data_IF_659968814227
#
_entry.id   IF_659968814227
#
_cell.length_a   1.000
_cell.length_b   1.000
_cell.length_c   1.000
_cell.angle_alpha   90.00
_cell.angle_beta   90.00
_cell.angle_gamma   90.00
#
_symmetry.space_group_name_H-M   'P 1'
#
loop_
_entity.id
_entity.type
_entity.pdbx_description
1 polymer ?
#
# COMPACT_ATOMS: atom_id res chain seq x y z
N UNK A 1 -40.58 -58.82 -7.20
CA UNK A 1 -40.80 -59.45 -6.20
C UNK A 1 -39.74 -58.86 -5.25
N UNK A 2 -39.31 -58.29 -3.84
CA UNK A 2 -40.47 -57.81 -3.04
C UNK A 2 -39.77 -56.97 -1.98
N UNK A 3 -40.55 -56.22 -1.52
CA UNK A 3 -40.98 -55.13 -0.93
C UNK A 3 -40.06 -54.76 0.61
N UNK A 4 -39.71 -53.81 0.79
CA UNK A 4 -40.02 -53.45 2.29
C UNK A 4 -40.07 -51.79 2.61
N UNK A 5 -41.05 -51.95 3.23
CA UNK A 5 -41.79 -50.56 3.65
C UNK A 5 -41.48 -50.55 4.97
N UNK A 6 -40.48 -49.20 5.99
CA UNK A 6 -40.47 -49.07 7.17
C UNK A 6 -39.87 -48.08 7.35
N UNK A 7 -39.53 -46.89 7.03
CA UNK A 7 -39.00 -46.16 7.79
C UNK A 7 -40.10 -44.54 7.83
N UNK A 8 -41.27 -44.35 8.11
CA UNK A 8 -42.45 -43.37 8.13
C UNK A 8 -42.61 -43.24 9.60
N UNK A 9 -41.95 -44.46 11.03
CA UNK A 9 -42.93 -44.30 12.34
C UNK A 9 -42.20 -43.20 13.29
N UNK A 10 -40.96 -43.41 12.90
CA UNK A 10 -39.83 -43.07 13.83
C UNK A 10 -39.83 -41.13 14.09
N UNK A 11 -40.48 -41.12 12.81
CA UNK A 11 -40.08 -39.10 12.87
C UNK A 11 -40.84 -38.48 14.03
N UNK A 12 -42.43 -39.21 13.96
CA UNK A 12 -43.87 -38.82 14.46
C UNK A 12 -43.45 -38.63 16.27
N UNK A 13 -42.99 -39.68 16.75
CA UNK A 13 -42.73 -39.60 18.29
C UNK A 13 -41.55 -38.80 18.76
N UNK A 14 -40.49 -38.35 18.11
CA UNK A 14 -39.58 -37.40 18.52
C UNK A 14 -40.15 -35.91 18.91
N UNK A 15 -41.37 -35.43 17.54
CA UNK A 15 -41.91 -34.82 17.69
C UNK A 15 -42.75 -34.05 18.69
N UNK A 16 -43.56 -35.15 19.18
CA UNK A 16 -44.34 -34.91 20.20
C UNK A 16 -44.29 -34.58 21.37
N UNK A 17 -42.59 -35.57 21.65
CA UNK A 17 -42.25 -35.58 22.99
C UNK A 17 -41.82 -33.89 23.26
N UNK A 18 -41.33 -33.45 22.37
CA UNK A 18 -40.55 -32.13 22.41
C UNK A 18 -41.69 -30.73 22.78
N UNK A 19 -42.67 -31.23 22.35
CA UNK A 19 -43.98 -30.06 22.62
C UNK A 19 -44.46 -29.77 24.12
N UNK A 20 -44.15 -31.35 24.76
CA UNK A 20 -44.78 -31.58 26.02
C UNK A 20 -44.02 -30.31 27.24
N UNK A 21 -42.78 -30.58 27.04
CA UNK A 21 -41.66 -29.94 28.04
C UNK A 21 -41.52 -28.55 28.02
N UNK A 22 -41.87 -27.78 26.95
CA UNK A 22 -42.29 -26.61 27.13
C UNK A 22 -43.54 -25.84 27.78
N UNK A 23 -44.71 -26.97 28.25
CA UNK A 23 -45.91 -26.16 28.76
C UNK A 23 -45.69 -26.12 29.97
N UNK A 24 -44.08 -26.38 31.23
CA UNK A 24 -44.37 -26.28 32.61
C UNK A 24 -43.22 -25.06 32.91
N UNK A 25 -42.79 -24.33 32.21
CA UNK A 25 -41.83 -22.96 32.54
C UNK A 25 -42.57 -21.80 32.61
N UNK A 26 -43.72 -21.32 32.37
CA UNK A 26 -44.42 -20.29 32.69
C UNK A 26 -45.16 -19.72 33.87
N UNK A 27 -44.27 -19.78 35.55
CA UNK A 27 -44.43 -19.22 36.17
C UNK A 27 -44.87 -17.62 36.18
N UNK A 28 -45.23 -16.64 36.12
CA UNK A 28 -46.11 -15.40 35.92
C UNK A 28 -44.89 -14.66 37.12
N UNK A 29 -43.64 -14.59 36.57
CA UNK A 29 -43.05 -12.91 37.64
C UNK A 29 -43.81 -11.69 36.74
N UNK A 30 -44.25 -11.17 37.71
CA UNK A 30 -44.48 -9.64 37.36
C UNK A 30 -43.37 -8.73 36.82
N UNK A 31 -43.19 -8.36 35.96
CA UNK A 31 -42.32 -7.51 35.10
C UNK A 31 -42.48 -6.05 35.50
N UNK A 32 -41.23 -5.26 35.73
CA UNK A 32 -41.35 -4.28 36.22
C UNK A 32 -41.25 -3.26 35.55
N UNK A 33 -41.67 -1.72 35.95
CA UNK A 33 -41.95 -1.12 35.10
C UNK A 33 -40.96 -0.40 33.88
N UNK A 34 -39.63 -1.00 34.02
CA UNK A 34 -38.76 -0.47 33.23
C UNK A 34 -38.91 -1.87 31.96
N UNK A 35 -38.52 -2.78 32.50
CA UNK A 35 -39.20 -3.92 31.35
C UNK A 35 -40.38 -3.43 30.33
N UNK A 36 -41.30 -3.21 30.71
CA UNK A 36 -42.56 -2.88 30.10
C UNK A 36 -42.43 -1.71 29.04
N UNK A 37 -41.71 -0.73 29.65
CA UNK A 37 -40.81 0.46 28.86
C UNK A 37 -39.63 0.09 27.66
N UNK A 38 -38.66 -0.88 27.82
CA UNK A 38 -38.30 -1.42 26.96
C UNK A 38 -38.55 -2.19 26.04
N UNK A 39 -39.82 -3.24 26.18
CA UNK A 39 -40.74 -3.64 25.45
C UNK A 39 -41.42 -2.73 24.25
N UNK A 40 -42.44 -2.00 25.16
CA UNK A 40 -42.64 -0.90 24.34
C UNK A 40 -41.68 0.02 23.18
N UNK A 41 -40.66 0.11 24.30
CA UNK A 41 -39.46 0.89 22.70
C UNK A 41 -39.38 0.11 21.65
N UNK A 42 -38.85 -1.10 21.60
CA UNK A 42 -38.97 -2.09 20.89
C UNK A 42 -39.93 -2.48 19.76
N UNK A 43 -41.18 -2.18 20.06
CA UNK A 43 -42.06 -2.58 19.42
C UNK A 43 -42.60 -1.36 18.75
N UNK A 44 -41.99 -0.07 19.33
CA UNK A 44 -42.49 1.31 18.14
C UNK A 44 -41.15 1.08 17.50
N UNK A 45 -39.81 0.81 17.63
CA UNK A 45 -38.60 0.36 16.44
C UNK A 45 -39.20 -0.68 15.46
N UNK A 46 -39.93 -1.22 15.97
CA UNK A 46 -40.47 -2.58 14.95
C UNK A 46 -41.41 -1.80 13.88
N UNK A 47 -42.14 -0.85 14.46
CA UNK A 47 -43.45 -0.38 13.50
C UNK A 47 -43.04 1.12 12.79
N UNK A 48 -42.29 1.23 13.36
CA UNK A 48 -40.90 2.83 12.63
C UNK A 48 -40.45 2.12 11.28
N UNK A 49 -39.87 0.65 11.44
CA UNK A 49 -39.04 0.23 10.23
C UNK A 49 -39.71 -0.70 9.44
N UNK A 50 -41.44 -1.48 9.81
CA UNK A 50 -42.27 -1.59 9.23
C UNK A 50 -42.89 -0.53 7.70
N UNK A 51 -43.11 0.92 8.45
CA UNK A 51 -43.82 1.82 7.61
C UNK A 51 -42.86 3.01 6.31
N UNK A 52 -41.94 2.42 6.53
CA UNK A 52 -40.58 3.03 5.29
C UNK A 52 -40.32 1.93 4.37
N UNK A 53 -41.11 1.41 3.93
CA UNK A 53 -40.72 1.47 2.15
C UNK A 53 -41.60 1.97 0.81
N UNK A 54 -41.27 3.43 0.78
CA UNK A 54 -41.28 3.93 -0.57
C UNK A 54 -41.13 5.31 -0.13
N UNK A 55 -39.68 5.72 -0.41
CA UNK A 55 -38.89 6.77 -1.67
C UNK A 55 -37.29 6.62 -1.05
N UNK A 56 -36.95 5.62 -1.56
CA UNK A 56 -35.90 5.52 -2.70
C UNK A 56 -36.15 6.07 -3.85
N UNK A 57 -36.42 7.39 -4.50
CA UNK A 57 -36.05 7.53 -5.78
C UNK A 57 -34.66 7.30 -5.86
N UNK A 58 -34.32 5.90 -6.70
CA UNK A 58 -33.09 6.22 -7.31
C UNK A 58 -32.81 6.89 -7.67
N UNK A 59 -31.80 8.08 -7.16
CA UNK A 59 -31.43 9.14 -7.78
C UNK A 59 -30.42 8.65 -9.22
N UNK A 60 -31.07 8.48 -10.46
CA UNK A 60 -30.15 8.25 -12.02
C UNK A 60 -29.28 8.81 -11.40
N UNK A 61 -27.42 8.03 -11.43
CA UNK A 61 -26.99 8.59 -11.70
C UNK A 61 -26.14 9.89 -12.67
N UNK A 62 -26.08 11.03 -12.24
CA UNK A 62 -25.64 12.16 -13.01
C UNK A 62 -24.51 11.49 -14.63
N UNK A 63 -25.12 11.55 -15.49
CA UNK A 63 -24.32 11.05 -16.68
C UNK A 63 -22.95 11.94 -16.48
N UNK A 64 -21.82 10.96 -16.73
CA UNK A 64 -20.52 11.84 -16.68
C UNK A 64 -20.30 13.24 -17.25
N UNK A 65 -20.66 13.01 -18.84
CA UNK A 65 -21.00 14.03 -19.42
C UNK A 65 -21.54 15.47 -19.16
N UNK A 66 -21.81 15.47 -17.95
CA UNK A 66 -22.65 16.42 -17.32
C UNK A 66 -21.14 17.46 -16.77
N UNK A 67 -19.96 16.65 -16.25
CA UNK A 67 -18.58 17.48 -15.85
C UNK A 67 -17.76 17.46 -16.81
N UNK A 68 -17.72 17.23 -17.27
CA UNK A 68 -16.89 17.47 -18.48
C UNK A 68 -15.61 16.96 -18.55
N UNK A 69 -15.02 16.09 -18.03
CA UNK A 69 -14.42 14.76 -18.15
C UNK A 69 -14.28 13.51 -18.65
N UNK A 70 -13.67 14.37 -20.22
CA UNK A 70 -13.59 12.82 -20.81
C UNK A 70 -13.35 11.92 -20.85
N UNK A 71 -13.65 11.11 -19.89
CA UNK A 71 -12.92 9.44 -19.70
C UNK A 71 -12.21 8.78 -21.10
N UNK A 72 -11.28 9.45 -21.16
CA UNK A 72 -10.26 9.07 -22.25
C UNK A 72 -10.12 7.54 -22.34
N UNK A 73 -10.27 7.31 -23.44
CA UNK A 73 -10.37 6.02 -24.03
C UNK A 73 -8.96 5.17 -23.39
N UNK A 74 -9.48 4.55 -22.09
CA UNK A 74 -8.84 3.22 -21.21
C UNK A 74 -8.40 2.39 -21.73
N UNK A 75 -8.95 1.55 -23.19
CA UNK A 75 -8.30 0.80 -24.56
C UNK A 75 -7.42 1.08 -25.31
N UNK A 76 -6.79 2.36 -25.30
CA UNK A 76 -5.17 2.99 -25.56
C UNK A 76 -4.13 2.18 -25.27
N UNK A 77 -3.17 2.19 -25.73
CA UNK A 77 -1.68 1.60 -25.27
C UNK A 77 -1.08 3.32 -24.30
N UNK A 78 -0.87 2.37 -22.99
CA UNK A 78 0.04 3.99 -22.47
C UNK A 78 1.12 4.81 -23.25
N UNK A 79 1.74 3.48 -23.93
CA UNK A 79 3.15 4.06 -25.24
C UNK A 79 2.71 5.26 -26.01
N UNK A 80 2.51 6.53 -26.02
CA UNK A 80 1.89 7.31 -26.86
C UNK A 80 3.15 8.21 -27.53
N UNK A 81 3.47 8.34 -28.87
CA UNK A 81 4.45 8.76 -29.40
C UNK A 81 4.24 10.14 -29.78
N UNK A 82 2.62 10.63 -29.56
CA UNK A 82 3.07 11.95 -29.47
C UNK A 82 2.91 12.84 -28.15
N UNK A 83 3.02 11.87 -27.01
CA UNK A 83 3.51 12.41 -25.70
C UNK A 83 5.10 12.78 -25.43
N UNK A 84 5.57 11.15 -26.06
CA UNK A 84 7.13 11.92 -26.56
C UNK A 84 7.08 12.76 -27.25
N UNK A 85 6.69 12.64 -28.41
CA UNK A 85 7.04 14.22 -29.15
C UNK A 85 6.86 15.74 -28.37
N UNK A 86 5.79 15.78 -27.80
CA UNK A 86 5.62 16.46 -27.11
C UNK A 86 6.24 17.12 -25.65
N UNK A 87 6.74 15.95 -25.43
CA UNK A 87 7.75 16.55 -23.97
C UNK A 87 9.49 16.64 -24.51
N UNK A 88 9.94 16.16 -25.50
CA UNK A 88 10.93 16.27 -25.80
C UNK A 88 10.92 17.51 -27.44
N UNK A 89 10.17 18.17 -27.75
CA UNK A 89 10.02 19.66 -27.64
C UNK A 89 9.90 20.52 -27.02
N UNK A 90 9.47 20.05 -26.19
CA UNK A 90 9.62 21.42 -24.96
C UNK A 90 10.39 21.69 -24.04
N UNK A 91 10.43 23.10 -24.48
CA UNK A 91 11.74 23.71 -24.20
C UNK A 91 12.24 23.57 -22.90
N UNK A 92 11.54 23.72 -21.77
CA UNK A 92 11.65 23.53 -20.36
C UNK A 92 11.48 22.23 -19.62
N UNK A 93 11.68 21.49 -20.36
CA UNK A 93 10.78 19.85 -20.02
C UNK A 93 12.26 19.70 -19.06
N UNK A 94 13.37 19.65 -18.95
CA UNK A 94 14.24 18.84 -18.36
C UNK A 94 14.50 17.77 -18.22
N UNK A 95 14.36 17.09 -18.99
CA UNK A 95 13.57 15.26 -19.10
C UNK A 95 13.36 14.89 -20.12
N UNK A 96 14.22 13.51 -20.58
CA UNK A 96 13.98 12.84 -22.26
C UNK A 96 12.91 11.98 -21.67
N UNK A 97 11.77 12.20 -22.71
CA UNK A 97 10.62 11.13 -22.79
C UNK A 97 11.43 9.79 -23.98
N UNK A 98 11.40 8.86 -23.75
CA UNK A 98 11.17 7.38 -24.67
C UNK A 98 10.31 6.56 -24.69
N UNK A 99 10.34 5.67 -25.67
CA UNK A 99 9.57 4.73 -26.00
C UNK A 99 10.36 3.63 -24.63
N UNK A 100 9.37 3.17 -23.77
CA UNK A 100 9.66 2.07 -22.51
C UNK A 100 9.28 0.87 -22.94
N UNK A 101 10.04 -0.11 -23.23
CA UNK A 101 9.97 -1.54 -23.28
C UNK A 101 9.23 -2.35 -22.21
N UNK A 102 8.94 -1.94 -21.16
CA UNK A 102 8.38 -2.21 -19.42
C UNK A 102 6.78 -2.17 -20.04
N UNK A 103 6.16 -1.09 -20.72
CA UNK A 103 5.20 -0.89 -20.72
C UNK A 103 4.95 -0.48 -22.35
N UNK A 104 5.48 -1.23 -23.21
CA UNK A 104 4.95 -1.21 -24.30
C UNK A 104 3.60 -2.05 -24.87
N UNK A 105 3.18 -2.88 -24.04
CA UNK A 105 1.75 -4.02 -24.43
C UNK A 105 0.96 -3.40 -23.34
N UNK A 106 0.77 -2.21 -22.16
CA UNK A 106 -0.06 -1.70 -21.21
C UNK A 106 -0.72 -0.91 -21.73
N UNK A 107 -2.54 -1.22 -21.70
CA UNK A 107 -3.19 -0.15 -21.59
C UNK A 107 -2.96 1.04 -21.09
N UNK A 108 -4.06 1.97 -20.95
CA UNK A 108 -3.95 2.88 -20.15
C UNK A 108 -5.15 2.34 -18.82
N UNK A 109 -5.67 1.58 -19.05
CA UNK A 109 -6.41 0.60 -18.18
C UNK A 109 -5.45 0.05 -17.10
N UNK A 110 -4.50 -0.39 -17.98
CA UNK A 110 -3.65 -1.81 -17.07
C UNK A 110 -2.40 -1.19 -16.26
N UNK A 111 -2.28 0.22 -17.34
CA UNK A 111 -1.45 1.29 -16.08
C UNK A 111 -1.99 1.80 -14.92
N UNK A 112 -3.18 2.06 -14.40
CA UNK A 112 -4.05 2.70 -13.95
C UNK A 112 -3.69 1.36 -12.35
N UNK A 113 -4.11 0.20 -12.84
CA UNK A 113 -4.51 -0.88 -11.77
C UNK A 113 -2.76 -0.73 -11.29
N UNK A 114 -1.61 -0.19 -11.50
CA UNK A 114 -0.15 -0.86 -10.78
C UNK A 114 0.00 0.16 -9.79
N UNK A 115 -0.73 1.84 -10.42
CA UNK A 115 -0.80 2.95 -9.56
C UNK A 115 -1.55 2.74 -7.83
N UNK A 116 -1.32 2.07 -7.15
CA UNK A 116 -1.99 1.78 -5.95
C UNK A 116 -1.76 2.76 -4.92
N UNK A 117 -1.83 3.83 -4.89
CA UNK A 117 -1.81 4.52 -3.48
C UNK A 117 -3.39 5.03 -3.50
N UNK A 118 -3.84 4.54 -2.62
CA UNK A 118 -5.21 5.54 -2.35
C UNK A 118 -5.06 6.97 -1.37
N UNK A 119 -5.93 8.05 -1.79
CA UNK A 119 -5.72 8.90 -0.50
C UNK A 119 -6.33 8.86 0.83
N UNK A 120 -5.03 8.61 1.97
CA UNK A 120 -5.11 8.62 3.28
C UNK A 120 -6.36 8.83 3.87
N UNK A 121 -7.44 8.67 4.57
CA UNK A 121 -8.79 9.38 4.78
C UNK A 121 -7.69 9.74 6.18
N UNK A 122 -8.65 11.39 5.85
CA UNK A 122 -8.17 12.52 6.85
C UNK A 122 -7.84 12.06 8.94
N UNK A 123 -9.29 11.12 9.00
CA UNK A 123 -9.48 9.90 10.68
C UNK A 123 -8.55 9.36 10.72
N UNK A 124 -7.39 8.77 9.40
CA UNK A 124 -6.34 7.92 9.75
C UNK A 124 -5.01 8.97 10.40
N UNK A 125 -4.89 10.29 9.28
CA UNK A 125 -3.75 11.13 9.65
C UNK A 125 -3.89 11.65 11.03
N UNK A 126 -4.94 12.26 11.48
CA UNK A 126 -4.92 12.77 12.80
C UNK A 126 -4.39 12.19 13.88
N UNK A 127 -3.86 10.78 14.22
CA UNK A 127 -3.66 10.04 14.76
C UNK A 127 -1.69 9.82 14.80
N UNK A 128 -1.62 10.30 13.38
CA UNK A 128 0.31 10.01 12.96
C UNK A 128 0.22 11.36 13.50
N UNK A 129 1.45 11.07 14.22
CA UNK A 129 2.75 11.90 14.40
C UNK A 129 3.24 12.54 13.53
N UNK A 130 3.56 14.01 13.33
CA UNK A 130 4.43 14.34 12.11
C UNK A 130 5.94 14.77 13.05
N UNK A 131 6.99 14.21 12.41
CA UNK A 131 8.22 14.45 12.44
C UNK A 131 8.94 15.80 11.29
N UNK A 132 9.46 17.16 12.52
CA UNK A 132 10.42 17.85 12.04
C UNK A 132 11.38 18.04 12.89
N UNK A 133 12.43 18.59 11.84
CA UNK A 133 13.98 18.77 12.14
C UNK A 133 14.03 19.95 12.67
N UNK A 134 15.37 20.52 13.51
CA UNK A 134 16.33 21.40 13.60
C UNK A 134 16.65 22.12 12.31
N UNK A 135 16.52 23.43 12.32
CA UNK A 135 17.23 24.14 10.74
C UNK A 135 18.92 23.79 10.91
N UNK A 136 19.55 23.35 12.26
CA UNK A 136 20.79 23.37 12.46
C UNK A 136 21.83 22.57 11.98
N UNK A 137 21.09 21.36 11.19
CA UNK A 137 21.56 20.40 10.52
C UNK A 137 22.47 20.81 9.35
N UNK A 138 23.44 20.73 8.63
CA UNK A 138 23.97 21.25 7.68
C UNK A 138 24.09 20.02 6.71
N UNK A 139 22.81 19.99 5.70
CA UNK A 139 23.05 19.10 4.80
C UNK A 139 24.02 18.94 3.48
N UNK A 140 24.58 18.43 3.44
CA UNK A 140 25.23 18.56 2.12
C UNK A 140 24.11 18.82 0.28
N UNK A 141 25.18 19.44 -0.25
CA UNK A 141 23.93 20.13 -1.28
C UNK A 141 23.71 18.57 -2.42
N UNK A 142 24.53 17.56 -2.35
CA UNK A 142 23.83 16.23 -3.29
C UNK A 142 24.22 14.74 -1.86
N UNK A 143 23.26 13.99 -1.93
CA UNK A 143 23.14 12.80 -1.45
C UNK A 143 22.79 11.75 -1.84
N UNK A 144 23.58 10.14 -1.97
CA UNK A 144 22.77 9.50 -2.36
C UNK A 144 22.87 8.20 -0.90
N UNK A 145 22.14 8.03 -0.35
CA UNK A 145 21.96 6.94 0.71
C UNK A 145 22.67 5.50 0.03
N UNK A 146 22.58 5.40 -1.08
CA UNK A 146 23.71 3.76 -1.70
C UNK A 146 25.04 4.24 -1.40
N UNK A 147 25.36 5.61 -1.64
CA UNK A 147 26.54 6.16 -1.47
C UNK A 147 27.12 5.78 0.40
N UNK A 148 26.37 6.79 1.12
CA UNK A 148 26.19 6.97 2.45
C UNK A 148 26.54 5.48 2.98
N UNK A 149 25.78 4.59 2.81
CA UNK A 149 25.51 3.34 3.29
C UNK A 149 25.80 2.10 2.48
N UNK A 150 26.98 1.96 1.99
CA UNK A 150 27.75 0.92 0.42
C UNK A 150 27.60 -0.58 0.77
N UNK A 151 27.50 -0.47 2.36
CA UNK A 151 27.37 -1.83 2.96
C UNK A 151 25.91 -2.51 3.11
N UNK A 152 24.92 -1.75 2.92
CA UNK A 152 23.81 -1.53 2.60
C UNK A 152 23.48 -1.55 0.99
N UNK A 153 23.34 -3.12 0.63
CA UNK A 153 22.88 -3.20 -0.96
C UNK A 153 21.63 -3.18 -1.14
N UNK A 154 20.45 -3.22 -0.33
CA UNK A 154 19.38 -3.21 -0.59
C UNK A 154 18.78 -2.16 -0.78
N UNK A 155 19.52 -0.57 -0.47
CA UNK A 155 19.03 0.60 -1.02
C UNK A 155 19.14 0.74 -2.42
N UNK A 156 20.05 0.14 -2.69
CA UNK A 156 20.25 0.24 -4.56
C UNK A 156 19.41 -1.18 -5.23
N UNK A 157 18.58 -1.97 -4.66
CA UNK A 157 17.82 -3.08 -5.25
C UNK A 157 16.89 -2.12 -6.14
N UNK A 158 16.41 -2.59 -6.97
CA UNK A 158 15.31 -1.97 -8.23
C UNK A 158 14.04 -3.40 -8.09
N UNK A 159 13.23 -2.89 -7.78
CA UNK A 159 12.34 -4.31 -7.85
C UNK A 159 11.16 -4.20 -9.06
N UNK A 160 10.02 -5.27 -8.56
CA UNK A 160 9.08 -5.22 -10.09
C UNK A 160 7.65 -5.71 -9.31
N UNK A 161 6.87 -4.91 -9.13
CA UNK A 161 5.44 -5.05 -8.34
C UNK A 161 4.98 -5.77 -9.37
N UNK A 162 5.38 -5.82 -10.87
CA UNK A 162 4.05 -6.79 -11.75
C UNK A 162 2.78 -5.97 -12.37
N UNK A 163 1.60 -7.02 -12.05
CA UNK A 163 0.53 -6.71 -12.49
C UNK A 163 -0.41 -6.06 -11.42
N UNK A 164 0.19 -6.15 -9.67
CA UNK A 164 -0.62 -5.60 -8.90
C UNK A 164 -0.36 -4.34 -8.42
N UNK A 165 -1.53 -3.32 -8.00
CA UNK A 165 -1.51 -2.10 -7.64
C UNK A 165 -0.67 -1.81 -5.54
N UNK A 166 0.55 -2.75 -5.77
CA UNK A 166 1.37 -2.87 -4.59
C UNK A 166 2.36 -1.96 -4.10
N UNK A 167 2.48 -1.03 -4.60
CA UNK A 167 3.61 0.24 -4.88
C UNK A 167 3.55 0.31 -3.65
N UNK A 168 2.64 0.54 -2.59
CA UNK A 168 2.66 1.30 -1.10
C UNK A 168 2.80 0.45 -0.29
N UNK A 169 2.74 -1.01 -0.76
CA UNK A 169 3.24 -1.93 -0.09
C UNK A 169 5.18 -2.50 -0.13
N UNK A 170 5.58 -2.23 -1.63
CA UNK A 170 6.51 -2.11 -1.47
C UNK A 170 7.52 -0.63 -1.26
N UNK A 171 7.34 0.12 -1.73
CA UNK A 171 8.00 1.53 -0.53
C UNK A 171 7.73 1.41 0.80
N UNK A 172 7.39 0.84 1.48
CA UNK A 172 6.85 0.60 3.05
C UNK A 172 8.16 -0.24 3.14
N UNK A 173 8.07 -1.81 2.68
CA UNK A 173 9.02 -2.96 3.00
C UNK A 173 10.54 -2.50 2.23
N UNK A 174 10.62 -1.67 1.19
CA UNK A 174 11.84 -1.59 1.10
C UNK A 174 12.93 -0.64 2.40
N UNK A 175 12.22 0.68 2.11
CA UNK A 175 12.60 1.42 3.19
C UNK A 175 13.02 0.66 4.83
N UNK A 176 12.23 -0.17 5.35
CA UNK A 176 11.87 -0.73 6.18
C UNK A 176 13.51 -1.83 6.29
N UNK A 177 13.91 -2.47 5.35
CA UNK A 177 14.79 -3.24 5.12
C UNK A 177 15.84 -2.81 4.96
N UNK A 178 15.87 -1.34 4.32
CA UNK A 178 16.86 -0.70 4.31
C UNK A 178 17.63 -0.28 5.68
N UNK A 179 16.62 0.67 6.43
CA UNK A 179 16.76 1.05 7.79
C UNK A 179 16.96 0.09 9.02
N UNK A 180 16.82 -1.46 8.97
CA UNK A 180 17.32 -2.16 9.34
C UNK A 180 18.70 -2.56 9.01
N UNK A 181 19.11 -2.39 8.11
CA UNK A 181 20.65 -2.48 7.68
C UNK A 181 21.46 -1.55 8.13
N UNK A 182 21.13 -0.15 8.09
CA UNK A 182 21.35 1.11 8.38
C UNK A 182 21.64 0.92 9.96
N UNK A 183 20.47 0.85 10.54
CA UNK A 183 20.65 1.18 12.29
C UNK A 183 20.97 0.08 13.07
N UNK A 184 20.71 -1.20 12.66
CA UNK A 184 21.05 -2.71 13.23
C UNK A 184 22.35 -3.52 12.14
N UNK A 185 22.86 -3.08 11.29
CA UNK A 185 23.81 -3.69 10.60
C UNK A 185 23.10 -5.07 9.97
N UNK A 186 22.04 -5.20 9.74
CA UNK A 186 21.28 -6.50 9.56
C UNK A 186 20.58 -6.34 8.43
N UNK A 187 21.55 -6.86 7.40
CA UNK A 187 21.05 -7.30 5.90
C UNK A 187 20.08 -8.05 5.76
N UNK A 188 18.33 -7.78 5.36
CA UNK A 188 17.40 -8.63 5.53
C UNK A 188 16.47 -8.48 4.19
N UNK A 189 16.50 -9.45 3.37
CA UNK A 189 14.74 -8.87 2.73
C UNK A 189 14.02 -9.48 3.50
N UNK A 190 12.81 -8.24 3.48
CA UNK A 190 11.07 -8.46 3.85
C UNK A 190 10.23 -8.89 3.05
N UNK A 191 9.22 -9.64 3.32
CA UNK A 191 8.44 -9.89 2.55
C UNK A 191 7.04 -8.68 2.18
N UNK A 192 7.26 -8.46 0.70
CA UNK A 192 5.90 -7.41 0.72
C UNK A 192 4.66 -8.54 0.34
N UNK A 193 4.46 -9.66 0.06
CA UNK A 193 3.64 -10.10 0.18
C UNK A 193 2.67 -10.60 1.41
N UNK A 194 3.42 -10.79 2.68
CA UNK A 194 3.14 -10.88 3.90
C UNK A 194 2.00 -9.58 3.94
N UNK A 195 2.92 -8.36 3.67
CA UNK A 195 2.07 -6.79 4.22
C UNK A 195 0.78 -7.10 3.01
N UNK A 196 0.97 -6.89 1.93
CA UNK A 196 -0.30 -6.95 0.89
C UNK A 196 -1.28 -7.95 1.17
N UNK A 197 -1.18 -9.60 1.79
CA UNK A 197 -1.65 -9.80 1.52
C UNK A 197 -2.44 -10.47 3.46
N UNK A 198 -1.80 -10.25 4.35
CA UNK A 198 -2.26 -9.65 5.42
C UNK A 198 -2.59 -8.51 6.13
N UNK A 199 -2.26 -7.79 6.09
CA UNK A 199 -2.78 -6.28 6.42
C UNK A 199 -4.41 -6.03 6.85
N UNK A 200 -4.99 -7.04 5.17
CA UNK A 200 -6.34 -6.80 5.34
C UNK A 200 -6.90 -5.40 5.03
N UNK A 201 -8.39 -4.89 5.32
CA UNK A 201 -8.77 -3.63 4.81
C UNK A 201 -8.48 -2.39 5.50
N UNK A 202 -7.71 -3.14 6.98
CA UNK A 202 -6.53 -1.67 7.63
C UNK A 202 -5.83 -0.90 6.60
N UNK A 203 -5.21 -1.85 5.41
CA UNK A 203 -3.97 -1.30 5.02
C UNK A 203 -4.69 -0.60 3.90
N UNK A 204 -5.65 -1.17 3.40
CA UNK A 204 -6.61 -0.78 2.18
C UNK A 204 -7.02 -2.21 1.26
N UNK A 205 -7.53 -2.34 -0.27
CA UNK A 205 -7.36 -3.65 -0.83
C UNK A 205 -6.43 -4.19 -1.43
N UNK A 206 -5.54 -4.40 -0.83
CA UNK A 206 -4.29 -5.26 -1.69
C UNK A 206 -3.82 -4.85 -3.17
N UNK A 207 -3.72 -5.32 -4.19
CA UNK A 207 -3.55 -5.21 -5.68
C UNK A 207 -4.23 -4.04 -5.74
N UNK A 208 -6.04 -3.99 -5.21
CA UNK A 208 -6.18 -2.84 -5.55
C UNK A 208 -6.42 -1.02 -5.00
N UNK A 209 -5.15 -1.51 -4.15
CA UNK A 209 -4.33 -0.22 -3.46
C UNK A 209 -4.48 -0.63 -2.03
N UNK A 210 -3.43 0.52 -1.35
CA UNK A 210 -3.74 0.87 0.07
C UNK A 210 -3.21 2.02 0.61
N UNK A 211 -2.40 2.59 1.78
CA UNK A 211 -2.34 3.27 2.22
C UNK A 211 -0.77 3.04 2.97
N UNK A 212 -0.24 3.55 2.83
CA UNK A 212 1.42 3.86 2.94
C UNK A 212 1.84 4.11 4.73
N UNK A 213 0.86 4.88 4.86
CA UNK A 213 1.16 5.05 6.91
C UNK A 213 0.69 3.98 7.27
N UNK A 214 -0.43 3.27 6.57
CA UNK A 214 -0.95 1.95 7.45
C UNK A 214 0.01 1.12 7.13
N UNK A 215 0.52 0.57 6.33
CA UNK A 215 1.48 -0.47 6.10
C UNK A 215 2.97 -0.25 7.54
N UNK A 216 2.99 1.06 7.63
CA UNK A 216 4.14 1.21 9.14
C UNK A 216 3.18 0.93 10.04
N UNK A 217 1.99 1.21 10.29
CA UNK A 217 1.23 0.74 11.09
C UNK A 217 1.40 -0.51 11.41
N UNK A 218 1.00 -1.26 10.36
CA UNK A 218 1.23 -3.02 10.68
C UNK A 218 2.29 -3.27 10.81
N UNK A 219 3.45 -2.91 10.38
CA UNK A 219 5.04 -2.95 10.67
C UNK A 219 4.96 -3.12 12.65
N UNK A 220 4.32 -2.11 13.16
CA UNK A 220 4.81 -1.72 14.46
C UNK A 220 3.43 -2.98 15.47
N UNK A 221 2.21 -3.55 14.87
CA UNK A 221 1.61 -3.89 15.42
C UNK A 221 2.21 -5.36 15.02
N UNK A 222 1.88 -6.02 14.05
CA UNK A 222 2.29 -7.38 13.41
C UNK A 222 3.78 -7.63 12.92
N UNK A 223 4.52 -6.70 13.13
CA UNK A 223 6.08 -7.30 12.11
C UNK A 223 5.19 -7.65 10.22
N UNK A 224 6.28 -7.49 9.44
CA UNK A 224 6.84 -8.59 8.61
C UNK A 224 7.68 -9.21 8.57
N UNK A 225 7.12 -10.74 7.94
CA UNK A 225 7.97 -11.80 7.84
C UNK A 225 9.34 -11.71 6.73
N UNK A 226 10.26 -11.91 6.69
CA UNK A 226 11.30 -12.31 5.50
C UNK A 226 10.85 -12.59 4.13
N UNK A 227 11.62 -12.32 3.74
CA UNK A 227 11.01 -12.66 1.58
C UNK A 227 11.12 -14.28 1.37
N UNK A 228 12.38 -14.77 1.82
CA UNK A 228 12.17 -15.92 1.87
C UNK A 228 11.13 -16.86 3.05
N UNK A 229 10.29 -16.28 3.89
CA UNK A 229 9.76 -17.07 4.57
C UNK A 229 7.97 -16.78 3.60
N UNK A 230 7.81 -15.96 2.91
CA UNK A 230 6.70 -16.07 2.36
C UNK A 230 7.20 -14.68 0.89
N UNK A 231 7.51 -15.20 0.02
CA UNK A 231 7.93 -14.87 -1.29
C UNK A 231 6.95 -13.79 -2.01
N UNK A 232 7.19 -12.75 -2.63
CA UNK A 232 6.30 -12.06 -4.04
C UNK A 232 5.80 -12.69 -4.35
N UNK A 233 4.92 -13.32 -4.93
CA UNK A 233 3.75 -14.49 -5.71
C UNK A 233 4.27 -14.16 -7.20
N UNK A 234 4.40 -12.64 -7.82
CA UNK A 234 4.77 -12.40 -8.97
C UNK A 234 6.05 -12.30 -9.52
N UNK A 235 7.00 -12.99 -8.44
CA UNK A 235 8.40 -12.90 -8.96
C UNK A 235 8.75 -14.18 -10.23
N UNK A 236 7.98 -14.77 -10.75
CA UNK A 236 8.31 -15.87 -11.07
C UNK A 236 7.60 -16.10 -12.37
N UNK A 237 6.36 -15.48 -12.44
CA UNK A 237 5.45 -15.97 -13.15
C UNK A 237 5.46 -15.04 -14.92
N UNK A 238 5.98 -13.70 -15.09
CA UNK A 238 5.66 -13.49 -16.06
C UNK A 238 6.48 -13.15 -16.83
N UNK A 239 6.57 -13.53 -17.93
CA UNK A 239 7.57 -13.02 -18.70
C UNK A 239 6.82 -11.14 -19.61
N UNK A 240 6.95 -10.34 -18.86
CA UNK A 240 6.85 -8.85 -19.58
C UNK A 240 7.73 -8.65 -20.98
N UNK A 241 6.05 -7.92 -21.67
CA UNK A 241 4.89 -7.51 -21.42
C UNK A 241 3.71 -8.73 -22.03
N UNK A 242 2.64 -9.60 -21.59
CA UNK A 242 2.40 -10.27 -22.09
C UNK A 242 1.33 -11.19 -21.27
N UNK A 243 1.50 -10.99 -19.71
CA UNK A 243 0.76 -11.97 -18.37
C UNK A 243 -0.92 -11.38 -18.27
N UNK A 244 -1.19 -11.64 -17.46
CA UNK A 244 -2.29 -11.14 -17.11
C UNK A 244 -2.53 -9.92 -16.37
N UNK A 245 -3.89 -9.05 -16.96
CA UNK A 245 -4.27 -7.79 -17.06
C UNK A 245 -4.06 -7.33 -15.42
N UNK A 246 -4.50 -7.92 -14.55
CA UNK A 246 -4.38 -7.25 -12.93
C UNK A 246 -4.27 -9.15 -12.04
N UNK A 247 -3.69 -9.27 -11.06
CA UNK A 247 -4.01 -10.16 -9.97
C UNK A 247 -4.52 -9.85 -9.25
N UNK A 248 -5.36 -10.84 -8.55
CA UNK A 248 -6.17 -10.97 -7.59
C UNK A 248 -5.27 -10.55 -6.62
N UNK A 249 -5.33 -9.91 -4.94
CA UNK A 249 -4.89 -9.93 -4.07
C UNK A 249 -4.46 -11.19 -3.21
N UNK A 250 -3.60 -11.58 -3.22
CA UNK A 250 -2.92 -13.06 -2.20
C UNK A 250 -4.15 -13.34 -1.01
N UNK A 251 -3.98 -14.50 -0.78
CA UNK A 251 -4.50 -15.13 0.64
C UNK A 251 -3.39 -15.12 1.64
N UNK A 252 -3.86 -14.15 2.45
CA UNK A 252 -2.70 -14.49 4.10
C UNK A 252 -2.94 -16.23 4.72
N UNK A 253 -2.12 -16.61 4.17
CA UNK A 253 -1.98 -17.83 4.70
C UNK A 253 -0.79 -18.40 6.15
N UNK A 254 -0.61 -17.11 6.87
CA UNK A 254 0.11 -16.98 7.63
C UNK A 254 1.32 -18.58 7.68
N UNK A 255 2.11 -18.51 6.83
CA UNK A 255 3.00 -20.14 6.76
C UNK A 255 4.19 -19.26 6.31
N UNK A 256 4.98 -20.08 6.32
CA UNK A 256 6.79 -19.99 5.50
C UNK A 256 6.80 -21.10 4.64
N UNK A 257 6.90 -20.80 3.61
CA UNK A 257 7.33 -21.49 2.27
C UNK A 257 8.63 -22.52 2.19
N UNK A 258 9.63 -22.05 3.08
CA UNK A 258 10.09 -23.01 3.86
C UNK A 258 10.18 -23.95 4.94
N UNK A 259 10.18 -24.69 4.88
CA UNK A 259 9.91 -25.92 5.79
C UNK A 259 10.29 -25.81 7.38
N UNK A 260 10.00 -25.99 8.55
CA UNK A 260 9.99 -25.95 9.79
C UNK A 260 10.72 -23.91 10.28
N UNK A 261 10.39 -22.97 9.34
CA UNK A 261 10.20 -21.94 9.34
C UNK A 261 9.02 -21.78 10.34
N UNK A 262 9.08 -20.98 11.41
CA UNK A 262 8.06 -20.95 12.26
C UNK A 262 7.34 -18.84 11.91
N UNK A 263 6.55 -18.95 11.64
CA UNK A 263 6.19 -17.26 11.16
C UNK A 263 6.30 -16.22 11.69
N UNK A 264 6.03 -16.58 12.90
CA UNK A 264 5.81 -15.56 14.29
C UNK A 264 7.18 -15.28 14.61
N UNK A 265 8.06 -16.14 14.57
CA UNK A 265 9.32 -15.81 14.96
C UNK A 265 10.23 -15.73 13.65
N UNK A 266 9.92 -15.04 12.24
CA UNK A 266 10.44 -14.60 11.06
C UNK A 266 10.06 -13.16 11.43
N UNK A 267 8.75 -12.50 11.93
CA UNK A 267 8.58 -10.95 12.13
C UNK A 267 9.95 -10.45 12.32
N UNK A 268 9.80 -9.25 11.50
CA UNK A 268 10.65 -7.99 11.64
C UNK A 268 9.68 -7.02 12.28
N UNK A 269 10.00 -5.98 13.27
CA UNK A 269 8.87 -4.81 13.47
C UNK A 269 9.41 -3.29 13.15
N UNK A 270 8.94 -2.71 13.17
CA UNK A 270 8.75 -1.07 12.94
C UNK A 270 8.51 -0.59 14.91
N UNK A 271 9.41 0.24 15.62
CA UNK A 271 9.29 1.02 16.39
C UNK A 271 7.46 1.86 16.52
N UNK A 272 7.76 2.45 15.37
CA UNK A 272 6.64 3.65 15.39
C UNK A 272 6.71 3.83 13.60
N UNK A 273 5.14 4.53 13.40
CA UNK A 273 4.92 4.73 12.15
C UNK A 273 4.65 6.35 12.56
N UNK A 274 5.51 7.48 11.48
CA UNK A 274 4.87 8.66 11.33
C UNK A 274 5.43 8.92 10.08
N UNK A 275 4.88 10.59 9.93
CA UNK A 275 5.22 11.11 8.93
C UNK A 275 6.08 12.28 9.01
N UNK A 276 6.50 13.08 7.60
CA UNK A 276 8.13 13.91 7.85
C UNK A 276 6.73 15.20 7.40
N UNK A 277 7.37 15.96 8.13
CA UNK A 277 6.78 17.60 7.35
C UNK A 277 7.07 17.73 5.81
N UNK A 278 5.98 18.34 4.47
CA UNK A 278 6.08 18.62 3.67
C UNK A 278 7.15 19.93 3.08
N UNK A 279 7.63 19.96 4.28
CA UNK A 279 8.95 20.65 4.10
C UNK A 279 10.35 20.18 3.18
N UNK A 280 11.33 20.37 2.65
CA UNK A 280 12.22 19.60 1.95
C UNK A 280 13.37 19.43 2.57
N UNK A 281 13.74 20.47 3.84
CA UNK A 281 15.10 20.30 4.76
C UNK A 281 14.54 19.29 5.97
N UNK A 282 12.95 19.39 6.22
CA UNK A 282 12.72 17.88 7.14
C UNK A 282 12.97 16.60 6.44
N UNK A 283 12.60 16.58 4.98
CA UNK A 283 12.94 15.13 4.31
C UNK A 283 14.10 15.11 4.32
N UNK A 284 14.98 15.79 3.78
CA UNK A 284 16.41 16.16 3.38
C UNK A 284 16.74 15.45 5.14
N UNK A 285 16.87 16.17 5.90
CA UNK A 285 17.29 15.53 7.27
C UNK A 285 16.64 14.04 7.47
N UNK A 286 15.19 14.04 7.52
CA UNK A 286 15.27 12.24 7.98
C UNK A 286 15.94 11.47 6.56
N UNK A 287 16.09 11.30 5.37
CA UNK A 287 16.71 10.33 4.55
C UNK A 287 18.09 10.63 5.17
N UNK A 288 18.78 11.86 5.66
CA UNK A 288 20.41 11.80 5.94
C UNK A 288 20.49 11.42 7.25
N UNK A 289 20.05 11.23 7.69
CA UNK A 289 20.01 10.54 9.14
C UNK A 289 19.51 9.47 9.60
N UNK A 290 18.56 8.90 9.05
CA UNK A 290 17.84 7.78 9.10
C UNK A 290 17.35 7.06 8.31
N UNK A 291 17.83 7.24 6.84
CA UNK A 291 17.92 6.24 5.61
C UNK A 291 16.66 6.62 5.06
N UNK A 292 16.86 5.94 3.57
CA UNK A 292 15.39 6.36 2.77
C UNK A 292 13.96 6.21 3.47
N UNK A 293 13.27 6.84 2.65
CA UNK A 293 11.48 7.09 3.69
C UNK A 293 10.60 6.58 1.81
N UNK A 294 9.35 6.21 2.24
CA UNK A 294 8.48 6.22 1.29
C UNK A 294 7.97 7.07 1.01
N UNK A 295 7.39 7.62 -0.06
CA UNK A 295 7.00 8.74 -0.53
C UNK A 295 5.37 8.53 -1.85
N UNK A 296 4.76 9.46 -1.74
CA UNK A 296 3.59 8.93 -2.66
C UNK A 296 3.42 10.28 -3.17
N UNK A 297 2.86 10.18 -4.77
CA UNK A 297 2.65 11.07 -5.52
C UNK A 297 1.66 10.48 -6.77
N UNK A 298 1.28 11.72 -7.59
CA UNK A 298 0.48 11.74 -8.75
C UNK A 298 0.96 11.32 -9.75
N UNK A 299 0.82 10.29 -10.18
CA UNK A 299 1.34 9.91 -11.78
C UNK A 299 0.56 10.50 -12.87
N UNK A 300 1.18 11.09 -13.81
CA UNK A 300 0.54 11.30 -15.03
C UNK A 300 0.99 10.96 -16.47
N UNK A 301 0.02 10.54 -17.50
CA UNK A 301 0.47 9.89 -18.84
C UNK A 301 2.08 9.52 -19.27
N UNK A 302 2.63 11.10 -19.07
CA UNK A 302 3.81 11.25 -19.24
C UNK A 302 4.95 10.84 -18.68
N UNK A 303 4.91 10.29 -17.74
CA UNK A 303 5.49 9.66 -16.57
C UNK A 303 5.59 8.30 -16.49
N UNK A 304 4.88 7.31 -17.68
CA UNK A 304 5.14 6.31 -17.97
C UNK A 304 5.85 6.33 -19.06
N UNK A 305 6.39 7.58 -19.78
CA UNK A 305 7.77 7.61 -20.92
C UNK A 305 8.60 8.01 -20.70
N UNK A 306 9.35 8.18 -18.94
CA UNK A 306 10.38 8.64 -18.14
C UNK A 306 11.51 7.52 -18.63
N UNK A 307 12.44 8.47 -19.05
CA UNK A 307 14.17 7.74 -19.44
C UNK A 307 15.11 8.28 -18.75
N UNK A 308 15.34 10.19 -18.70
CA UNK A 308 16.78 10.59 -17.84
C UNK A 308 15.56 12.08 -17.70
N UNK A 309 16.63 12.33 -16.93
CA UNK A 309 16.39 13.96 -16.66
C UNK A 309 15.99 14.26 -15.23
N UNK A 310 15.35 15.72 -15.24
CA UNK A 310 14.55 16.29 -13.75
C UNK A 310 12.76 15.82 -14.71
N UNK A 311 12.27 14.75 -14.17
CA UNK A 311 10.91 14.84 -14.45
C UNK A 311 10.05 16.08 -13.86
N UNK A 312 9.15 17.03 -14.44
CA UNK A 312 8.14 17.85 -14.37
C UNK A 312 7.22 16.89 -15.10
N UNK A 313 5.96 17.37 -14.66
CA UNK A 313 4.45 16.99 -15.16
C UNK A 313 4.41 17.71 -16.65
N UNK A 314 4.06 17.83 -18.03
CA UNK A 314 4.50 18.49 -18.69
C UNK A 314 2.78 18.44 -19.87
N UNK A 315 2.53 16.83 -19.77
CA UNK A 315 1.29 16.78 -20.38
C UNK A 315 0.61 15.67 -20.19
N UNK A 316 -0.80 15.13 -20.55
CA UNK A 316 -1.42 13.73 -20.30
C UNK A 316 -2.16 14.06 -19.31
N UNK A 317 -3.29 13.07 -19.13
CA UNK A 317 -4.11 12.96 -17.76
C UNK A 317 -3.31 12.46 -16.69
N UNK A 318 -4.04 12.98 -15.46
CA UNK A 318 -4.20 12.03 -14.29
C UNK A 318 -4.37 10.64 -14.27
N UNK A 319 -3.02 9.60 -14.16
CA UNK A 319 -3.52 7.74 -13.77
C UNK A 319 -3.81 7.61 -12.38
N UNK A 320 -3.25 8.21 -11.56
CA UNK A 320 -3.58 7.63 -10.19
C UNK A 320 -1.90 7.93 -8.96
N UNK A 321 -2.23 7.31 -8.30
CA UNK A 321 -1.50 7.83 -7.05
C UNK A 321 -0.32 6.41 -7.04
N UNK A 322 1.14 6.92 -6.54
CA UNK A 322 1.83 6.06 -6.74
C UNK A 322 3.04 5.94 -5.76
N UNK A 323 3.52 4.72 -4.71
CA UNK A 323 4.66 5.28 -3.69
C UNK A 323 5.82 4.23 -4.68
N UNK A 324 6.91 4.99 -3.95
CA UNK A 324 8.05 4.87 -4.39
C UNK A 324 9.37 5.24 -3.32
N UNK A 325 10.63 5.09 -2.91
CA UNK A 325 11.65 4.75 -2.04
C UNK A 325 12.46 6.33 -2.72
N UNK A 326 12.57 7.47 -1.67
CA UNK A 326 13.13 8.55 -1.68
C UNK A 326 14.69 7.85 -1.34
N UNK A 327 15.65 8.07 -2.00
CA UNK A 327 17.21 7.84 -1.70
C UNK A 327 18.01 8.96 -1.70
N UNK A 328 17.70 9.96 -1.75
CA UNK A 328 18.18 10.81 -1.80
C UNK A 328 18.50 12.30 -2.90
N UNK A 329 19.05 13.24 -2.79
CA UNK A 329 18.91 14.25 -3.74
C UNK A 329 20.33 14.97 -4.21
N UNK A 330 19.72 16.17 -5.70
CA UNK A 330 21.16 16.81 -5.67
C UNK A 330 20.52 18.00 -6.74
N UNK A 331 21.28 18.73 -7.72
CA UNK A 331 21.20 19.54 -8.38
C UNK A 331 21.68 18.97 -10.10
N UNK A 332 21.02 19.02 -10.54
CA UNK A 332 20.87 18.77 -12.30
C UNK A 332 22.04 19.95 -12.84
N UNK A 333 23.17 19.20 -14.03
CA UNK A 333 23.71 20.55 -14.30
C UNK A 333 23.04 21.75 -14.85
N UNK A 334 21.64 21.49 -15.03
CA UNK A 334 21.03 22.57 -15.70
C UNK A 334 20.72 23.49 -14.39
N UNK A 335 20.90 22.99 -13.13
CA UNK A 335 20.89 24.18 -12.15
C UNK A 335 19.48 23.76 -10.95
N UNK A 336 18.62 22.50 -11.68
CA UNK A 336 17.45 22.03 -10.92
C UNK A 336 17.78 21.68 -9.95
N UNK A 337 16.88 21.56 -8.71
CA UNK A 337 17.47 20.89 -7.71
C UNK A 337 16.08 19.31 -7.80
N UNK A 338 16.75 18.18 -7.23
CA UNK A 338 15.86 16.64 -7.57
C UNK A 338 15.75 16.33 -6.70
N UNK A 339 14.95 15.50 -6.47
CA UNK A 339 14.72 14.24 -5.29
C UNK A 339 15.22 12.89 -6.11
N UNK A 340 16.28 12.24 -5.82
CA UNK A 340 16.45 11.00 -6.27
C UNK A 340 15.71 9.54 -6.08
N UNK A 341 14.96 8.55 -6.73
CA UNK A 341 13.91 7.83 -5.75
C UNK A 341 14.13 6.55 -7.23
N UNK A 342 14.24 5.55 -6.44
CA UNK A 342 14.26 4.31 -6.61
C UNK A 342 12.51 3.92 -6.39
N UNK A 343 12.38 2.91 -8.24
CA UNK A 343 10.62 2.85 -8.37
C UNK A 343 11.13 1.13 -8.35
N UNK A 344 9.60 0.45 -8.64
CA UNK A 344 9.38 -0.53 -8.57
C UNK A 344 8.50 -1.29 -9.83
N UNK A 345 9.16 -1.14 -10.94
CA UNK A 345 8.86 -0.86 -12.41
C UNK A 345 9.91 -1.90 -13.04
N UNK A 346 10.90 -2.32 -12.52
CA UNK A 346 12.07 -3.02 -12.92
C UNK A 346 12.69 -2.24 -13.37
N UNK A 347 14.36 -2.59 -13.48
CA UNK A 347 15.67 -1.74 -14.23
C UNK A 347 15.30 -1.92 -15.67
N UNK A 348 14.26 -2.23 -16.49
CA UNK A 348 13.82 -1.74 -18.10
C UNK A 348 12.90 -0.30 -17.69
N UNK A 349 12.56 0.32 -16.95
CA UNK A 349 11.96 1.64 -16.85
C UNK A 349 13.15 2.36 -16.53
N UNK A 350 12.28 3.80 -16.83
CA UNK A 350 13.39 4.97 -16.56
C UNK A 350 15.12 5.10 -16.59
N UNK A 351 15.69 5.51 -15.54
CA UNK A 351 17.33 5.18 -15.65
C UNK A 351 17.59 4.49 -14.98
N UNK A 352 17.76 3.21 -15.04
CA UNK A 352 17.93 1.99 -14.73
C UNK A 352 17.34 1.52 -13.37
N UNK A 353 16.05 2.00 -13.68
CA UNK A 353 14.77 1.98 -12.41
C UNK A 353 14.95 2.70 -11.51
N UNK A 354 15.39 3.79 -11.59
CA UNK A 354 15.33 4.94 -10.80
C UNK A 354 14.89 6.51 -12.00
N UNK A 355 14.32 7.50 -10.98
CA UNK A 355 13.96 8.24 -11.40
C UNK A 355 14.22 9.73 -10.59
N UNK A 356 14.70 10.75 -11.38
CA UNK A 356 14.55 12.15 -10.53
C UNK A 356 13.27 13.21 -10.60
N UNK A 357 13.00 14.03 -9.89
CA UNK A 357 11.54 14.59 -10.06
C UNK A 357 12.02 16.01 -8.82
N UNK A 358 11.33 17.48 -9.62
CA UNK A 358 12.01 18.47 -9.45
C UNK A 358 11.82 18.43 -7.17
N UNK A 359 12.62 18.64 -6.91
CA UNK A 359 12.84 19.28 -5.29
C UNK A 359 12.02 20.51 -5.28
N UNK A 360 11.57 21.05 -3.75
CA UNK A 360 11.18 22.03 -3.32
C UNK A 360 9.77 22.94 -4.12
N UNK A 361 8.98 22.07 -4.93
CA UNK A 361 8.00 22.29 -5.57
C UNK A 361 7.03 21.81 -5.47
N UNK A 362 6.35 20.71 -4.48
CA UNK A 362 5.97 19.81 -4.50
C UNK A 362 5.22 19.33 -5.66
N UNK A 363 5.94 19.02 -6.83
CA UNK A 363 5.62 18.54 -7.71
C UNK A 363 4.99 16.91 -7.74
N UNK A 364 3.80 17.09 -8.34
CA UNK A 364 2.95 15.97 -8.46
C UNK A 364 2.28 15.58 -6.79
N UNK A 365 2.46 16.23 -5.72
CA UNK A 365 2.54 16.07 -4.25
C UNK A 365 3.63 15.27 -3.53
N UNK A 366 4.75 15.20 -4.44
CA UNK A 366 5.63 14.74 -3.83
C UNK A 366 6.42 14.38 -2.32
N UNK A 367 6.06 15.60 -2.08
CA UNK A 367 6.37 16.13 -0.54
C UNK A 367 5.18 16.51 0.31
N UNK A 368 4.05 16.09 -0.16
CA UNK A 368 2.93 15.97 0.70
C UNK A 368 2.99 14.96 1.56
N UNK A 369 2.79 13.26 1.32
CA UNK A 369 2.75 11.68 2.15
C UNK A 369 4.10 11.74 1.59
N UNK A 370 4.95 11.70 2.98
CA UNK A 370 6.25 10.94 2.99
C UNK A 370 6.35 10.53 4.60
N UNK A 371 6.22 9.14 4.59
CA UNK A 371 5.99 8.15 5.90
C UNK A 371 7.12 7.22 5.72
N UNK A 372 7.77 7.25 7.27
CA UNK A 372 8.21 5.85 7.69
C UNK A 372 8.48 5.40 9.37
N UNK A 373 9.19 4.89 9.60
CA UNK A 373 9.30 4.57 10.82
C UNK A 373 10.33 3.68 10.98
N UNK A 374 11.06 3.66 12.18
CA UNK A 374 12.09 2.90 12.34
C UNK A 374 12.47 1.49 13.13
N UNK A 375 13.59 0.44 12.57
CA UNK A 375 13.25 -0.51 12.90
C UNK A 375 13.33 -0.94 14.36
N UNK A 376 12.94 -2.13 15.20
CA UNK A 376 12.35 -2.68 16.06
C UNK A 376 13.75 -3.73 16.35
N UNK A 377 13.98 -3.96 17.53
CA UNK A 377 15.11 -5.00 18.08
C UNK A 377 13.99 -6.00 18.42
N UNK A 378 12.66 -5.82 18.13
CA UNK A 378 11.71 -7.18 18.65
C UNK A 378 11.78 -8.41 17.62
N UNK A 379 12.07 -9.52 18.34
CA UNK A 379 12.57 -10.84 18.13
C UNK A 379 13.55 -11.12 17.32
N UNK A 380 14.47 -10.11 17.27
CA UNK A 380 15.86 -10.21 16.52
C UNK A 380 16.61 -10.97 17.57
N UNK A 381 16.59 -10.94 19.24
CA UNK A 381 17.17 -11.17 20.16
C UNK A 381 17.05 -13.39 19.60
N UNK A 382 15.68 -13.46 19.61
CA UNK A 382 15.86 -15.00 19.12
C UNK A 382 16.16 -15.61 18.43
N UNK A 383 16.41 -14.86 16.67
CA UNK A 383 16.87 -15.27 15.82
C UNK A 383 18.31 -15.73 15.69
N UNK A 384 19.25 -14.59 16.34
CA UNK A 384 20.76 -14.33 16.25
C UNK A 384 21.39 -14.60 17.25
N UNK A 385 21.13 -15.66 18.63
CA UNK A 385 21.48 -16.27 19.57
C UNK A 385 22.57 -15.29 20.23
N UNK A 386 22.66 -13.48 19.86
CA UNK A 386 23.96 -13.22 20.42
C UNK A 386 23.51 -11.80 21.57
N UNK A 387 24.48 -12.15 22.85
CA UNK A 387 24.08 -11.17 23.80
C UNK A 387 24.19 -9.28 22.63
N UNK A 388 22.98 -8.83 22.21
CA UNK A 388 22.88 -7.02 22.00
C UNK A 388 23.20 -6.82 23.60
N UNK A 389 24.31 -6.08 23.80
CA UNK A 389 23.78 -4.69 25.22
C UNK A 389 22.83 -4.36 25.08
N UNK A 390 22.18 -3.76 25.78
CA UNK A 390 21.14 -3.10 26.22
C UNK A 390 21.01 -1.61 26.09
N UNK A 391 20.92 -1.06 24.62
CA UNK A 391 20.80 0.32 24.33
C UNK A 391 19.50 1.07 25.32
N UNK A 392 19.88 1.87 25.84
CA UNK A 392 18.93 2.58 26.88
C UNK A 392 18.38 3.27 26.02
N UNK A 393 16.75 3.76 25.59
CA UNK A 393 16.39 4.76 24.47
C UNK A 393 16.81 6.03 25.60
#
# INVERSE_FOLDING_TARGET
MGRTRGEGAASKQQAAARAGQLKGLVKSKKMGSAQQQLLLLCFLFFLLSAVAPQVVRAVKPIPNSILGVEEGDNSKGIIQKDIIETVNKHPDAGWTAAHNPYFANYTIAQFKRILGVKPTPQSVLTDVPTKTYSRSLKLPKEFDARSKWSHCSTIGNILDQGHCGSCWAFGAVECLQDRFCIHMNTSISLSVNDLLACCGFMCGDGCDGGYPIMAWRYFVQNGVVTEECDPYFDQVGCKHPGCEPAYPTPVCEKKCKVQNQVWEEKKHFSVNAYRISSNPDDIMSEVYENGPVEVAFTVYEDFAHYKSGVYKHITGGMMGGHAVKLIGWGTSDAGEDYWLLANQWNRGWGDDGYFKIIRGKNECGIEEDVVAGMPSTKNMVRNYGGSFGTAVV
#
